data_IF_814375086272
#
_entry.id   IF_814375086272
#
_cell.length_a   1.000
_cell.length_b   1.000
_cell.length_c   1.000
_cell.angle_alpha   90.00
_cell.angle_beta   90.00
_cell.angle_gamma   90.00
#
_symmetry.space_group_name_H-M   'P 1'
#
loop_
_entity.id
_entity.type
_entity.pdbx_description
1 polymer ?
#
# COMPACT_ATOMS: atom_id res chain seq x y z
N UNK A 1 24.04 -38.30 -35.54
CA UNK A 1 22.67 -39.34 -35.47
C UNK A 1 21.73 -38.52 -34.64
N UNK A 2 20.85 -38.43 -36.29
CA UNK A 2 19.25 -38.53 -36.33
C UNK A 2 18.49 -37.31 -35.36
N UNK A 3 18.07 -36.54 -36.35
CA UNK A 3 17.06 -35.43 -36.30
C UNK A 3 15.68 -36.56 -36.36
N UNK A 4 14.39 -36.54 -36.22
CA UNK A 4 13.13 -36.69 -37.05
C UNK A 4 12.21 -35.17 -37.25
N UNK A 5 12.47 -35.04 -38.38
CA UNK A 5 10.74 -34.75 -38.92
C UNK A 5 9.96 -33.78 -38.84
N UNK A 6 9.48 -32.90 -39.27
CA UNK A 6 8.77 -32.30 -39.91
C UNK A 6 7.39 -33.01 -40.43
N UNK A 7 6.22 -32.84 -39.43
CA UNK A 7 5.08 -32.65 -39.76
C UNK A 7 4.31 -31.61 -39.99
N UNK A 8 3.87 -31.14 -41.35
CA UNK A 8 3.18 -30.41 -42.01
C UNK A 8 2.20 -30.74 -42.49
N UNK A 9 0.88 -30.20 -41.67
CA UNK A 9 -0.52 -30.14 -41.63
C UNK A 9 -1.13 -28.71 -42.17
N UNK A 10 -1.96 -29.33 -43.89
CA UNK A 10 -2.26 -28.36 -44.70
C UNK A 10 -3.73 -27.28 -43.81
N UNK A 11 -3.60 -26.01 -44.69
CA UNK A 11 -4.77 -24.87 -44.72
C UNK A 11 -5.85 -25.75 -45.13
N UNK A 12 -7.14 -25.85 -44.47
CA UNK A 12 -8.24 -26.07 -45.21
C UNK A 12 -8.89 -24.37 -45.41
N UNK A 13 -8.93 -24.17 -46.55
CA UNK A 13 -9.61 -23.08 -47.01
C UNK A 13 -11.33 -22.97 -46.76
N UNK A 14 -12.05 -22.48 -46.29
CA UNK A 14 -13.24 -22.00 -45.96
C UNK A 14 -13.83 -20.81 -46.97
N UNK A 15 -15.13 -21.22 -47.85
CA UNK A 15 -15.51 -20.27 -48.78
C UNK A 15 -16.16 -18.88 -48.19
N UNK A 16 -15.96 -17.86 -48.63
CA UNK A 16 -16.61 -16.67 -49.01
C UNK A 16 -18.29 -16.79 -49.23
N UNK A 17 -19.53 -16.71 -48.14
CA UNK A 17 -20.50 -16.73 -48.96
C UNK A 17 -21.26 -15.07 -48.82
N UNK A 18 -21.23 -14.82 -50.06
CA UNK A 18 -21.90 -13.51 -50.48
C UNK A 18 -23.39 -13.87 -50.13
N UNK A 19 -24.03 -12.29 -49.10
CA UNK A 19 -25.33 -12.43 -48.52
C UNK A 19 -25.49 -10.24 -49.39
N UNK A 20 -26.29 -10.83 -50.25
CA UNK A 20 -27.38 -9.27 -50.96
C UNK A 20 -27.11 -8.31 -49.92
N UNK A 21 -27.08 -7.16 -50.56
CA UNK A 21 -27.97 -5.92 -50.09
C UNK A 21 -29.46 -5.98 -50.05
N UNK A 22 -29.92 -5.43 -48.99
CA UNK A 22 -31.14 -5.05 -49.32
C UNK A 22 -31.25 -3.56 -48.67
N UNK A 23 -31.20 -2.60 -49.69
CA UNK A 23 -31.81 -1.12 -49.63
C UNK A 23 -33.49 -0.94 -48.63
N UNK A 24 -33.98 -0.47 -47.35
CA UNK A 24 -34.59 0.28 -47.33
C UNK A 24 -34.15 1.56 -46.59
N UNK A 25 -34.52 2.98 -47.13
CA UNK A 25 -34.46 3.67 -46.54
C UNK A 25 -35.49 4.05 -45.77
N UNK A 26 -35.56 4.56 -44.53
CA UNK A 26 -36.07 5.13 -44.22
C UNK A 26 -35.88 6.26 -42.41
N UNK A 27 -35.97 7.64 -42.66
CA UNK A 27 -36.42 8.54 -41.79
C UNK A 27 -35.16 8.83 -40.70
N UNK A 28 -34.47 10.38 -40.25
CA UNK A 28 -33.81 10.50 -39.41
C UNK A 28 -34.58 10.69 -38.23
N UNK A 29 -34.32 9.43 -37.14
CA UNK A 29 -34.76 9.50 -35.51
C UNK A 29 -33.35 10.39 -35.19
N UNK A 30 -33.97 11.31 -34.85
CA UNK A 30 -33.48 11.91 -33.62
C UNK A 30 -33.25 10.86 -32.10
N UNK A 31 -32.06 10.49 -32.37
CA UNK A 31 -31.44 9.66 -31.00
C UNK A 31 -30.41 11.53 -30.29
N UNK A 32 -31.39 11.74 -29.42
CA UNK A 32 -31.10 12.10 -28.75
C UNK A 32 -29.76 11.22 -27.62
N UNK A 33 -28.39 11.59 -28.37
CA UNK A 33 -27.30 11.10 -27.26
C UNK A 33 -27.48 11.25 -25.64
N UNK A 34 -28.60 10.36 -25.02
CA UNK A 34 -28.20 10.23 -23.48
C UNK A 34 -27.28 9.81 -23.29
N UNK A 35 -26.13 9.91 -22.93
CA UNK A 35 -25.11 9.94 -22.37
C UNK A 35 -25.36 9.50 -21.06
N UNK A 36 -24.96 8.35 -21.34
CA UNK A 36 -25.18 7.20 -20.08
C UNK A 36 -24.19 7.82 -19.10
N UNK A 37 -24.00 8.48 -18.35
CA UNK A 37 -23.48 9.14 -16.97
C UNK A 37 -23.61 7.59 -15.98
N UNK A 38 -22.87 6.99 -16.64
CA UNK A 38 -22.11 5.70 -15.80
C UNK A 38 -22.57 6.12 -14.54
N UNK A 39 -23.08 5.41 -13.27
CA UNK A 39 -23.10 5.66 -12.36
C UNK A 39 -21.51 5.35 -11.50
N UNK A 40 -20.85 5.64 -10.52
CA UNK A 40 -19.84 5.49 -9.87
C UNK A 40 -20.26 4.28 -9.24
N UNK A 41 -19.18 3.23 -9.65
CA UNK A 41 -18.99 1.74 -8.88
C UNK A 41 -18.61 2.13 -7.57
N UNK A 42 -19.37 1.80 -6.30
CA UNK A 42 -18.73 2.11 -4.97
C UNK A 42 -18.91 0.84 -4.41
N UNK A 43 -17.18 1.12 -3.91
CA UNK A 43 -17.17 -0.56 -2.82
C UNK A 43 -16.78 0.11 -1.19
N UNK A 44 -17.43 -0.58 -0.35
CA UNK A 44 -17.14 -0.78 0.65
C UNK A 44 -15.71 -1.22 1.38
N UNK A 45 -15.28 -0.70 2.36
CA UNK A 45 -13.92 -1.15 2.61
C UNK A 45 -14.20 -1.99 3.97
N UNK A 46 -13.37 -2.92 4.16
CA UNK A 46 -13.87 -3.97 4.96
C UNK A 46 -12.51 -3.75 6.65
N UNK A 47 -13.40 -3.17 7.56
CA UNK A 47 -12.17 -2.89 8.41
C UNK A 47 -11.64 -4.28 9.28
N UNK A 48 -10.19 -3.89 9.17
CA UNK A 48 -9.33 -5.33 9.73
C UNK A 48 -8.73 -5.72 8.48
N UNK A 49 -9.17 -5.74 7.44
CA UNK A 49 -8.44 -6.31 5.82
C UNK A 49 -7.55 -5.56 5.50
N UNK A 50 -6.41 -6.35 5.02
CA UNK A 50 -5.60 -6.02 4.49
C UNK A 50 -5.09 -6.42 2.87
N UNK A 51 -4.44 -5.34 1.57
CA UNK A 51 -4.40 -5.81 0.64
C UNK A 51 -3.16 -6.90 0.52
N UNK A 52 -3.11 -7.82 0.02
CA UNK A 52 -2.13 -8.72 -0.71
C UNK A 52 -1.30 -7.73 -1.40
N UNK A 53 0.43 -7.49 -0.81
CA UNK A 53 1.48 -6.59 -1.64
C UNK A 53 1.54 -6.96 -2.99
N UNK A 54 1.10 -7.73 -3.43
CA UNK A 54 0.93 -7.90 -5.03
C UNK A 54 -0.29 -7.45 -5.69
N UNK A 55 -1.49 -7.27 -5.02
CA UNK A 55 -2.45 -7.00 -5.12
C UNK A 55 -3.07 -5.32 -4.92
N UNK A 56 -2.28 -4.82 -4.21
CA UNK A 56 -2.30 -3.58 -4.03
C UNK A 56 -1.90 -2.27 -4.77
N UNK A 57 -2.85 -1.80 -5.29
CA UNK A 57 -3.20 -0.67 -6.26
C UNK A 57 -2.97 0.71 -5.60
N UNK A 58 -3.75 0.37 -4.33
CA UNK A 58 -4.01 2.16 -3.83
C UNK A 58 -3.47 1.99 -2.38
N UNK A 59 -3.02 3.33 -1.90
CA UNK A 59 -3.36 3.14 -0.36
C UNK A 59 -3.62 4.82 -0.04
N UNK A 60 -4.32 4.63 1.08
CA UNK A 60 -4.97 5.91 1.97
C UNK A 60 -4.00 5.62 3.07
N UNK A 61 -3.18 7.06 3.47
CA UNK A 61 -3.05 7.17 4.73
C UNK A 61 -3.24 8.50 5.66
N UNK A 62 -3.60 8.29 6.80
CA UNK A 62 -4.83 9.08 8.04
C UNK A 62 -3.51 8.99 9.42
N UNK A 63 -2.90 9.77 9.48
CA UNK A 63 -2.02 9.98 10.33
C UNK A 63 -2.22 10.90 11.69
N UNK A 64 -2.44 10.67 12.74
CA UNK A 64 -2.25 11.93 13.75
C UNK A 64 -0.62 12.38 13.63
N UNK A 65 -0.75 13.52 14.07
CA UNK A 65 0.40 14.31 14.31
C UNK A 65 0.67 14.80 15.68
N UNK A 66 1.71 13.72 16.53
CA UNK A 66 1.96 13.91 17.65
C UNK A 66 1.55 15.35 18.46
N UNK A 67 1.16 15.32 19.10
CA UNK A 67 1.16 17.11 19.90
C UNK A 67 0.24 18.41 19.10
N UNK A 68 -0.35 17.54 18.18
CA UNK A 68 -1.33 18.44 17.42
C UNK A 68 -3.07 18.04 17.30
N UNK A 69 -3.41 17.93 18.69
CA UNK A 69 -4.99 17.46 18.63
C UNK A 69 -6.06 17.33 17.51
N UNK A 70 -6.32 16.54 17.10
CA UNK A 70 -7.59 16.94 15.79
C UNK A 70 -6.65 17.44 14.63
N UNK A 71 -5.78 17.79 14.00
CA UNK A 71 -5.20 17.99 13.17
C UNK A 71 -4.23 16.30 12.61
N UNK A 72 -4.87 16.04 11.58
CA UNK A 72 -4.00 14.72 10.78
C UNK A 72 -3.50 15.19 9.54
N UNK A 73 -2.41 14.37 9.10
CA UNK A 73 -1.83 14.83 7.94
C UNK A 73 -2.81 13.10 7.01
N UNK A 74 -3.15 13.61 5.94
CA UNK A 74 -3.88 12.83 4.92
C UNK A 74 -3.76 12.68 3.56
N UNK A 75 -3.07 11.02 2.95
CA UNK A 75 -2.71 11.18 1.82
C UNK A 75 -3.83 9.74 0.79
N UNK A 76 -3.83 9.79 -0.30
CA UNK A 76 -3.80 8.70 -1.04
C UNK A 76 -3.15 8.50 -2.77
N UNK A 77 -2.41 7.53 -2.85
CA UNK A 77 -2.03 7.59 -3.94
C UNK A 77 -3.06 5.95 -4.43
N UNK A 78 -3.10 5.95 -5.77
CA UNK A 78 -3.68 4.70 -6.76
C UNK A 78 -2.80 4.65 -7.72
N UNK A 79 -2.33 3.42 -7.99
CA UNK A 79 -1.61 3.32 -9.57
C UNK A 79 -2.80 2.58 -10.53
N UNK A 80 -2.46 2.39 -11.72
CA UNK A 80 -3.43 1.38 -12.51
C UNK A 80 -2.87 0.12 -12.37
N UNK A 81 -1.56 -0.41 -12.11
CA UNK A 81 -1.52 -1.92 -11.86
C UNK A 81 -0.52 -1.72 -9.61
N UNK A 82 -0.40 -2.65 -9.47
CA UNK A 82 0.17 -3.08 -8.15
C UNK A 82 1.49 -2.83 -8.52
N UNK A 83 2.42 -2.30 -7.41
CA UNK A 83 3.89 -2.03 -7.59
C UNK A 83 4.25 -3.23 -7.28
N UNK A 84 5.01 -3.69 -8.47
CA UNK A 84 5.67 -5.32 -8.26
C UNK A 84 7.39 -5.34 -6.93
N UNK A 85 7.08 -3.92 -7.08
CA UNK A 85 8.24 -3.94 -5.63
C UNK A 85 7.99 -3.65 -4.27
N UNK A 86 6.42 -4.04 -4.22
CA UNK A 86 5.74 -4.35 -2.70
C UNK A 86 5.82 -5.86 -2.25
N UNK A 87 5.76 -6.58 -3.76
CA UNK A 87 6.14 -8.47 -3.42
C UNK A 87 7.26 -8.93 -2.80
N UNK A 88 7.94 -8.23 -2.32
CA UNK A 88 9.29 -9.05 -1.76
C UNK A 88 9.14 -9.86 -0.96
N UNK A 89 9.79 -11.04 -0.94
CA UNK A 89 10.10 -11.91 -0.05
C UNK A 89 10.81 -11.81 1.14
N UNK A 90 10.65 -11.38 2.34
CA UNK A 90 11.73 -11.64 3.40
C UNK A 90 12.79 -12.79 3.14
N UNK A 91 13.60 -12.07 3.70
CA UNK A 91 15.13 -12.69 3.23
C UNK A 91 15.11 -14.07 4.89
N UNK A 92 15.04 -13.68 5.66
CA UNK A 92 14.76 -13.80 7.15
C UNK A 92 12.99 -13.35 7.47
N UNK A 93 12.59 -14.61 8.26
CA UNK A 93 11.14 -14.01 8.99
C UNK A 93 11.14 -15.11 10.22
N UNK A 94 10.26 -14.70 10.99
CA UNK A 94 9.29 -15.08 12.27
C UNK A 94 8.06 -15.20 11.92
N UNK A 95 6.92 -15.34 13.29
CA UNK A 95 6.05 -14.98 13.18
C UNK A 95 5.32 -13.42 13.08
N UNK A 96 6.50 -12.69 13.52
CA UNK A 96 6.40 -11.31 13.81
C UNK A 96 6.64 -10.49 12.89
N UNK A 97 7.64 -10.91 12.76
CA UNK A 97 8.90 -9.67 11.98
C UNK A 97 9.43 -10.47 10.53
N UNK A 98 9.84 -9.71 9.66
CA UNK A 98 10.35 -9.86 8.64
C UNK A 98 11.77 -8.95 8.41
N UNK A 99 12.66 -9.30 7.67
CA UNK A 99 14.19 -8.65 7.59
C UNK A 99 14.02 -8.53 5.68
N UNK A 100 14.17 -7.81 5.37
CA UNK A 100 14.13 -7.64 4.04
C UNK A 100 15.57 -6.42 3.15
N UNK A 101 16.41 -7.34 2.34
CA UNK A 101 17.28 -7.40 1.60
C UNK A 101 17.39 -6.49 0.47
N UNK A 102 16.90 -5.08 0.47
CA UNK A 102 17.54 -4.87 -1.16
C UNK A 102 18.91 -4.70 -1.30
N UNK A 103 18.89 -5.07 -2.89
CA UNK A 103 20.17 -5.55 -3.77
C UNK A 103 20.70 -4.20 -3.91
N UNK A 104 21.68 -3.68 -4.01
CA UNK A 104 22.06 -2.41 -3.94
C UNK A 104 22.16 -2.66 -5.73
N UNK A 105 22.46 -3.44 -6.35
CA UNK A 105 22.48 -3.70 -8.17
C UNK A 105 20.79 -4.51 -8.84
N UNK A 106 20.38 -3.65 -9.52
CA UNK A 106 18.82 -4.42 -9.94
C UNK A 106 19.01 -5.86 -10.53
N UNK A 107 19.00 -6.45 -11.00
CA UNK A 107 19.32 -8.02 -10.99
C UNK A 107 19.02 -8.23 -12.64
N UNK A 108 17.89 -7.39 -13.26
CA UNK A 108 17.68 -6.76 -14.57
C UNK A 108 18.48 -5.92 -15.36
N UNK A 109 19.43 -5.17 -14.76
CA UNK A 109 20.95 -4.39 -15.76
C UNK A 109 19.43 -2.84 -16.19
N UNK A 110 19.56 -2.49 -17.04
CA UNK A 110 18.59 -0.95 -17.83
C UNK A 110 17.38 -1.68 -18.60
N UNK A 111 16.44 -1.41 -17.30
CA UNK A 111 14.66 -1.81 -18.61
C UNK A 111 14.13 -1.21 -19.61
N UNK A 112 13.96 -1.28 -20.44
CA UNK A 112 13.32 -0.66 -21.45
C UNK A 112 12.50 0.82 -20.58
N UNK A 113 12.20 1.54 -21.67
CA UNK A 113 11.40 3.00 -21.37
C UNK A 113 10.26 2.54 -20.23
N UNK A 114 9.36 2.88 -19.49
CA UNK A 114 8.28 2.55 -19.25
C UNK A 114 8.34 1.26 -18.39
N UNK A 115 9.11 0.51 -18.39
CA UNK A 115 9.29 -0.66 -17.27
C UNK A 115 10.49 -0.45 -16.01
N UNK A 116 10.26 -0.95 -15.23
CA UNK A 116 11.20 -1.23 -14.09
C UNK A 116 11.35 -2.83 -13.68
N UNK A 117 12.55 -2.69 -13.30
CA UNK A 117 12.94 -4.32 -12.43
C UNK A 117 12.01 -4.36 -11.25
N UNK A 118 11.46 -5.79 -11.64
CA UNK A 118 10.31 -6.56 -11.00
C UNK A 118 11.22 -7.36 -9.78
N UNK A 119 11.02 -8.03 -8.55
CA UNK A 119 11.53 -8.62 -7.89
C UNK A 119 12.14 -10.07 -8.18
N UNK A 120 11.81 -10.20 -9.43
CA UNK A 120 12.03 -12.03 -9.79
C UNK A 120 13.49 -11.68 -10.78
N UNK A 121 13.98 -10.08 -11.17
CA UNK A 121 14.78 -9.84 -12.17
C UNK A 121 14.40 -9.92 -13.33
N UNK A 122 13.11 -9.48 -13.56
CA UNK A 122 12.91 -9.23 -15.26
C UNK A 122 12.36 -7.78 -14.80
N UNK A 123 12.23 -7.55 -16.50
CA UNK A 123 11.57 -6.06 -16.27
C UNK A 123 9.99 -6.00 -16.78
N UNK A 124 9.02 -5.56 -15.27
CA UNK A 124 8.09 -5.13 -15.34
C UNK A 124 7.33 -4.46 -15.91
N UNK A 125 6.20 -3.92 -16.24
CA UNK A 125 5.59 -2.60 -16.53
C UNK A 125 5.82 -1.65 -15.23
N UNK A 126 6.29 -0.68 -15.09
CA UNK A 126 5.98 0.48 -14.36
C UNK A 126 4.79 1.01 -14.18
N UNK A 127 4.41 0.89 -12.73
CA UNK A 127 2.95 1.48 -11.79
C UNK A 127 2.90 2.97 -12.51
N UNK A 128 1.30 3.48 -12.89
CA UNK A 128 1.40 4.78 -13.48
C UNK A 128 0.32 5.15 -12.40
N UNK A 129 0.68 6.39 -11.73
CA UNK A 129 -0.35 6.66 -10.77
C UNK A 129 -1.45 7.51 -11.20
N UNK A 130 -2.75 7.67 -11.05
CA UNK A 130 -3.50 7.98 -11.48
C UNK A 130 -3.65 9.75 -11.13
N UNK A 131 -3.93 10.39 -11.98
CA UNK A 131 -4.07 11.98 -11.46
C UNK A 131 -5.20 12.29 -11.22
N UNK A 132 -6.49 11.80 -11.01
CA UNK A 132 -7.59 11.82 -10.75
C UNK A 132 -8.25 11.73 -9.44
N UNK A 133 -7.27 11.30 -8.61
CA UNK A 133 -7.55 11.05 -7.19
C UNK A 133 -7.83 12.14 -6.03
N UNK A 134 -9.11 11.89 -5.64
CA UNK A 134 -9.75 12.67 -4.44
C UNK A 134 -9.94 11.67 -3.33
N UNK A 135 -9.28 12.53 -2.21
CA UNK A 135 -9.44 11.92 -0.95
C UNK A 135 -11.23 12.98 -0.10
N UNK A 136 -11.50 12.37 0.17
CA UNK A 136 -12.85 13.01 1.03
C UNK A 136 -12.82 12.26 2.65
N UNK A 137 -12.72 13.58 3.69
CA UNK A 137 -12.44 12.97 4.89
C UNK A 137 -13.81 13.65 5.22
N UNK A 138 -14.87 13.24 6.00
CA UNK A 138 -16.39 13.53 6.48
C UNK A 138 -15.68 13.57 8.39
N UNK A 139 -16.21 14.52 9.39
CA UNK A 139 -16.08 14.35 10.16
C UNK A 139 -17.17 15.19 11.24
N UNK A 140 -18.33 14.76 11.60
CA UNK A 140 -19.58 15.30 11.60
C UNK A 140 -20.39 16.22 10.43
N UNK A 141 -20.55 16.96 10.38
CA UNK A 141 -21.13 17.98 9.44
C UNK A 141 -20.06 18.46 8.40
N UNK A 142 -18.74 18.20 8.38
CA UNK A 142 -17.68 18.94 8.01
C UNK A 142 -17.39 17.60 6.73
N UNK A 143 -16.68 18.34 5.88
CA UNK A 143 -16.44 17.82 4.76
C UNK A 143 -15.34 18.41 3.95
N UNK A 144 -13.61 17.71 4.13
CA UNK A 144 -12.85 17.61 3.69
C UNK A 144 -12.40 17.20 2.63
N UNK A 145 -11.87 17.77 1.29
CA UNK A 145 -11.45 17.71 0.45
C UNK A 145 -9.65 17.21 -0.22
N UNK A 146 -9.19 16.32 -0.60
CA UNK A 146 -7.93 16.36 -0.78
C UNK A 146 -8.01 16.45 -2.36
N UNK A 147 -7.50 16.81 -3.38
CA UNK A 147 -7.50 16.08 -4.77
C UNK A 147 -5.62 16.42 -5.13
N UNK A 148 -5.79 15.52 -6.11
CA UNK A 148 -4.00 15.11 -6.59
C UNK A 148 -3.39 16.35 -7.10
N UNK A 149 -2.68 16.54 -7.12
CA UNK A 149 -1.52 18.04 -7.32
C UNK A 149 -0.65 17.18 -8.57
N UNK A 150 -0.46 16.31 -8.53
CA UNK A 150 0.40 16.14 -9.44
C UNK A 150 0.61 14.14 -9.48
N UNK A 151 1.63 13.31 -10.08
CA UNK A 151 1.47 11.82 -9.61
C UNK A 151 1.76 11.09 -8.34
N UNK A 152 2.15 12.09 -7.02
CA UNK A 152 2.52 11.89 -5.93
C UNK A 152 1.27 11.47 -4.88
N UNK A 153 -0.02 11.88 -6.10
CA UNK A 153 -1.51 11.80 -5.50
C UNK A 153 -2.14 12.54 -4.39
N UNK A 154 -2.85 12.87 -4.04
CA UNK A 154 -3.94 13.97 -2.87
C UNK A 154 -3.41 13.79 -1.65
N UNK A 155 -3.11 14.56 -1.29
CA UNK A 155 -2.22 14.91 0.16
C UNK A 155 -2.52 16.51 1.19
N UNK A 156 -2.38 16.31 1.93
CA UNK A 156 -2.50 18.17 2.87
C UNK A 156 -3.60 17.04 4.38
N UNK A 157 -2.99 18.48 5.29
CA UNK A 157 -3.41 18.17 6.51
C UNK A 157 -5.07 18.50 6.76
N UNK A 158 -6.01 17.94 7.62
CA UNK A 158 -7.20 18.19 7.62
C UNK A 158 -7.45 18.15 9.31
N UNK A 159 -8.20 18.78 9.63
CA UNK A 159 -8.89 19.44 10.88
C UNK A 159 -9.97 18.48 10.98
N UNK A 160 -10.05 17.79 12.30
CA UNK A 160 -11.28 16.69 12.95
C UNK A 160 -12.55 17.43 13.70
N UNK A 161 -13.62 17.61 13.13
CA UNK A 161 -14.78 18.17 14.21
C UNK A 161 -14.95 17.25 15.84
N UNK A 162 -14.35 16.16 15.27
CA UNK A 162 -14.69 14.68 16.37
C UNK A 162 -13.26 13.91 16.20
N UNK A 163 -13.53 12.80 17.02
CA UNK A 163 -12.64 11.61 17.15
C UNK A 163 -13.03 10.71 15.74
N UNK A 164 -14.19 10.58 15.31
CA UNK A 164 -14.59 9.39 14.31
C UNK A 164 -14.42 10.92 12.89
N UNK A 165 -14.78 9.75 12.22
CA UNK A 165 -14.54 10.21 10.25
C UNK A 165 -15.14 9.02 9.44
N UNK A 166 -15.70 9.22 8.73
CA UNK A 166 -15.48 8.63 7.24
C UNK A 166 -14.63 9.08 6.18
N UNK A 167 -14.35 8.18 5.60
CA UNK A 167 -13.12 8.06 4.37
C UNK A 167 -14.05 7.91 3.25
N UNK A 168 -13.93 8.48 1.82
CA UNK A 168 -14.40 8.36 0.71
C UNK A 168 -13.14 8.57 0.00
N UNK A 169 -12.47 7.42 -1.32
CA UNK A 169 -11.68 7.86 -1.90
C UNK A 169 -12.08 7.47 -3.12
N UNK A 170 -12.23 8.52 -4.70
CA UNK A 170 -12.30 8.35 -5.76
C UNK A 170 -11.25 9.02 -6.69
N UNK A 171 -11.13 7.81 -7.83
CA UNK A 171 -10.24 8.21 -8.75
C UNK A 171 -11.07 7.25 -10.21
N UNK A 172 -10.53 7.28 -11.35
CA UNK A 172 -11.05 6.47 -12.36
C UNK A 172 -12.48 6.04 -12.57
N UNK A 173 -13.87 6.77 -11.95
CA UNK A 173 -15.10 6.59 -11.94
C UNK A 173 -15.55 5.63 -10.73
N UNK A 174 -14.47 4.84 -10.01
CA UNK A 174 -14.71 3.96 -8.55
C UNK A 174 -14.34 4.99 -7.51
N UNK A 175 -15.09 4.80 -6.21
CA UNK A 175 -15.27 5.45 -4.95
C UNK A 175 -15.56 3.86 -4.50
N UNK A 176 -14.19 4.12 -3.42
CA UNK A 176 -14.18 3.69 -2.09
C UNK A 176 -14.30 4.27 -0.79
N UNK A 177 -15.08 3.53 -0.02
CA UNK A 177 -15.52 4.40 1.36
C UNK A 177 -15.01 3.62 2.31
N UNK A 178 -14.84 3.87 3.37
CA UNK A 178 -15.11 3.39 5.04
C UNK A 178 -16.04 4.41 5.36
N UNK A 179 -17.01 3.92 6.30
CA UNK A 179 -17.52 4.18 7.26
C UNK A 179 -17.20 4.48 9.02
N UNK A 180 -17.71 5.48 9.83
CA UNK A 180 -16.89 5.47 10.96
C UNK A 180 -15.36 4.99 11.66
N UNK A 181 -14.20 5.54 11.39
CA UNK A 181 -13.52 5.12 12.03
C UNK A 181 -13.08 6.22 12.72
N UNK A 182 -11.76 5.75 13.44
CA UNK A 182 -10.75 6.81 14.00
C UNK A 182 -9.46 6.29 13.70
N UNK A 183 -8.30 7.40 14.05
CA UNK A 183 -7.05 7.15 14.47
C UNK A 183 -6.79 6.58 15.85
N UNK A 184 -6.09 5.22 16.11
CA UNK A 184 -6.20 4.55 17.18
C UNK A 184 -4.86 5.28 18.41
N UNK A 185 -5.30 5.55 19.48
CA UNK A 185 -4.54 6.34 20.34
C UNK A 185 -3.36 5.68 20.39
N UNK A 186 -2.39 6.65 21.20
CA UNK A 186 -0.68 6.43 21.30
C UNK A 186 -1.35 5.17 22.53
N UNK A 187 -0.13 4.45 22.84
CA UNK A 187 -0.14 3.25 23.21
C UNK A 187 0.40 3.82 24.81
N UNK A 188 0.11 3.20 25.61
CA UNK A 188 0.30 3.92 27.27
C UNK A 188 1.11 3.01 27.85
N UNK A 189 2.07 3.49 28.35
CA UNK A 189 3.42 2.77 29.17
C UNK A 189 4.70 2.31 27.97
N UNK A 190 4.73 2.49 26.92
CA UNK A 190 5.35 2.35 25.82
C UNK A 190 6.77 2.18 26.25
N UNK A 191 7.62 1.40 26.76
CA UNK A 191 8.79 1.52 26.55
C UNK A 191 9.47 -0.21 25.47
N UNK A 192 10.84 0.77 25.32
CA UNK A 192 12.23 -0.22 24.31
C UNK A 192 13.37 0.06 25.27
N UNK A 193 13.70 -1.56 25.30
CA UNK A 193 15.40 -2.51 25.17
C UNK A 193 15.67 -2.37 24.20
N UNK A 194 17.29 -2.09 24.10
CA UNK A 194 17.81 -2.92 22.53
C UNK A 194 19.09 -3.26 23.48
N UNK A 195 19.51 -4.21 23.16
CA UNK A 195 19.95 -4.97 24.05
C UNK A 195 21.45 -5.15 22.77
N UNK A 196 22.67 -5.26 23.28
CA UNK A 196 23.83 -5.27 22.79
C UNK A 196 24.39 -3.52 21.92
N UNK A 197 22.90 -3.15 22.67
CA UNK A 197 23.42 -1.17 21.54
C UNK A 197 23.24 -1.60 20.24
N UNK A 198 23.24 -0.13 19.91
CA UNK A 198 23.45 0.17 18.61
C UNK A 198 24.26 -0.66 17.32
N UNK A 199 25.75 -1.02 17.63
CA UNK A 199 26.27 -1.59 16.69
C UNK A 199 26.35 -2.97 16.94
N UNK A 200 25.91 -3.60 17.69
CA UNK A 200 25.96 -4.98 18.26
C UNK A 200 24.64 -5.61 18.44
N UNK A 201 23.29 -5.26 17.93
CA UNK A 201 22.22 -5.49 18.76
C UNK A 201 21.96 -6.83 18.42
N UNK A 202 21.63 -7.29 19.68
CA UNK A 202 20.99 -8.79 20.02
C UNK A 202 19.83 -9.04 20.49
N UNK A 203 19.28 -8.17 20.45
CA UNK A 203 17.75 -8.15 20.75
C UNK A 203 17.07 -6.77 21.00
N UNK A 204 15.80 -6.41 20.16
CA UNK A 204 15.02 -5.36 20.66
C UNK A 204 13.72 -5.81 21.21
N UNK A 205 13.45 -5.31 22.50
CA UNK A 205 12.42 -5.46 23.10
C UNK A 205 11.39 -4.44 22.93
N UNK A 206 10.08 -4.36 22.66
CA UNK A 206 9.13 -3.36 23.05
C UNK A 206 8.13 -3.75 23.77
N UNK A 207 7.65 -2.89 24.72
CA UNK A 207 6.57 -3.77 26.03
C UNK A 207 5.48 -2.19 26.07
N UNK A 208 4.23 -2.52 26.07
CA UNK A 208 3.39 -1.16 26.33
C UNK A 208 2.09 -1.92 27.08
N UNK A 209 1.37 -1.14 27.51
CA UNK A 209 -0.33 -1.75 27.91
C UNK A 209 -1.33 -1.86 27.22
N UNK A 210 -1.75 -3.15 26.94
CA UNK A 210 -2.41 -3.66 25.67
C UNK A 210 -3.81 -3.08 25.99
N UNK A 211 -4.10 -1.97 24.36
CA UNK A 211 -5.35 -1.50 24.39
C UNK A 211 -6.71 -2.32 24.31
N UNK A 212 -7.66 -1.98 24.30
CA UNK A 212 -8.48 -3.05 24.16
C UNK A 212 -9.07 -2.77 22.44
N UNK A 213 -8.33 -2.01 21.64
CA UNK A 213 -9.27 -2.26 20.29
C UNK A 213 -7.96 -3.42 19.50
N UNK A 214 -8.95 -3.39 18.29
CA UNK A 214 -8.23 -4.55 17.13
C UNK A 214 -7.02 -4.20 16.82
N UNK A 215 -6.20 -3.09 16.90
CA UNK A 215 -5.42 -2.49 16.32
C UNK A 215 -4.30 -3.44 16.13
N UNK A 216 -2.93 -3.02 15.04
CA UNK A 216 -1.92 -3.67 14.95
C UNK A 216 -1.08 -2.61 15.38
N UNK A 217 0.51 -3.13 16.28
CA UNK A 217 1.62 -2.51 16.44
C UNK A 217 2.27 -2.61 15.01
N UNK A 218 2.74 -1.87 14.29
CA UNK A 218 3.60 -1.71 13.29
C UNK A 218 5.01 -1.22 13.93
N UNK A 219 6.14 -1.60 13.28
CA UNK A 219 7.78 -1.15 13.26
C UNK A 219 8.63 -1.45 11.85
N UNK A 220 9.02 -0.88 11.54
CA UNK A 220 9.82 0.15 10.17
C UNK A 220 10.99 0.11 11.30
N UNK A 221 11.74 -0.20 10.83
CA UNK A 221 13.65 -0.41 11.44
C UNK A 221 14.08 -0.26 9.95
N UNK A 222 14.58 0.86 9.53
CA UNK A 222 15.81 1.11 8.57
C UNK A 222 17.36 0.93 8.85
N UNK A 223 17.89 0.23 7.97
CA UNK A 223 19.52 0.73 7.92
C UNK A 223 19.68 2.63 7.81
N UNK A 224 20.14 3.13 8.69
CA UNK A 224 20.88 4.10 8.13
C UNK A 224 21.66 4.70 7.52
N UNK A 225 21.27 5.00 6.16
CA UNK A 225 22.34 5.68 5.24
C UNK A 225 22.20 6.64 4.34
N UNK A 226 22.81 7.38 3.66
CA UNK A 226 22.02 8.69 3.18
C UNK A 226 22.02 8.27 1.75
N UNK A 227 22.63 6.50 1.22
CA UNK A 227 21.94 6.54 -0.42
C UNK A 227 22.62 4.93 -0.49
N UNK A 228 21.23 4.56 -1.15
CA UNK A 228 21.04 3.04 -1.45
C UNK A 228 20.45 2.28 -1.08
N UNK A 229 20.53 0.92 -1.14
CA UNK A 229 19.53 -0.02 -1.13
C UNK A 229 18.86 -0.19 0.21
N UNK A 230 17.32 0.19 0.31
CA UNK A 230 16.81 0.17 1.35
C UNK A 230 16.40 -1.46 2.07
N UNK A 231 17.40 -1.69 2.91
CA UNK A 231 17.53 -2.52 3.67
C UNK A 231 16.89 -2.26 5.18
N UNK A 232 15.58 -3.37 5.20
CA UNK A 232 14.69 -2.64 6.54
C UNK A 232 14.59 -4.29 7.34
N UNK A 233 13.86 -3.80 8.29
CA UNK A 233 12.81 -4.90 9.18
C UNK A 233 11.58 -4.56 9.50
N UNK A 234 10.68 -5.13 9.42
CA UNK A 234 9.35 -5.02 9.50
C UNK A 234 8.74 -6.16 10.54
N UNK A 235 7.76 -5.40 11.59
CA UNK A 235 7.23 -6.06 12.30
C UNK A 235 6.09 -5.78 12.32
N UNK A 236 5.39 -6.41 12.68
CA UNK A 236 3.48 -6.28 12.97
C UNK A 236 3.14 -7.57 13.84
N UNK A 237 2.54 -7.05 14.55
CA UNK A 237 1.54 -8.05 16.30
C UNK A 237 0.11 -6.89 15.85
N UNK A 238 -0.69 -7.44 16.88
CA UNK A 238 -1.64 -7.29 17.37
C UNK A 238 -1.29 -6.11 18.69
N UNK A 239 -1.97 -4.99 18.80
CA UNK A 239 -1.76 -4.59 19.78
C UNK A 239 -1.72 -4.81 21.25
N UNK A 240 -2.65 -5.70 21.30
CA UNK A 240 -3.37 -6.38 22.37
C UNK A 240 -2.27 -7.30 22.92
N UNK A 241 -0.96 -7.87 21.96
CA UNK A 241 -0.38 -8.50 22.43
C UNK A 241 0.57 -8.27 23.74
N UNK A 242 0.46 -6.92 23.69
CA UNK A 242 1.48 -6.38 24.74
C UNK A 242 2.70 -6.26 25.04
N UNK A 243 3.36 -6.84 23.94
CA UNK A 243 5.05 -7.22 24.14
C UNK A 243 5.28 -7.59 22.47
N UNK A 244 6.50 -6.53 22.17
CA UNK A 244 7.17 -7.44 20.59
C UNK A 244 8.76 -7.96 21.31
N UNK A 245 8.78 -8.55 20.74
CA UNK A 245 10.29 -8.89 20.46
C UNK A 245 10.44 -9.43 19.18
N UNK A 246 12.22 -8.60 18.77
CA UNK A 246 13.11 -8.77 17.55
C UNK A 246 13.90 -8.95 17.86
N UNK A 247 14.44 -10.40 17.29
CA UNK A 247 15.77 -11.48 17.35
C UNK A 247 16.73 -10.47 16.26
N UNK A 248 17.86 -10.37 16.89
CA UNK A 248 19.46 -10.13 17.15
C UNK A 248 19.79 -10.34 15.47
N UNK A 249 19.40 -11.78 14.71
CA UNK A 249 19.78 -11.97 13.35
C UNK A 249 18.70 -10.70 12.47
N UNK A 250 17.66 -10.39 12.68
CA UNK A 250 16.84 -9.60 11.99
C UNK A 250 17.64 -8.11 11.99
N UNK A 251 18.66 -7.15 13.24
CA UNK A 251 18.93 -6.43 13.46
C UNK A 251 20.24 -6.38 13.08
N UNK A 252 20.93 -6.93 13.12
CA UNK A 252 22.40 -7.40 13.08
C UNK A 252 22.99 -7.04 11.60
N UNK A 253 22.45 -7.39 10.48
CA UNK A 253 22.55 -6.37 9.25
C UNK A 253 22.45 -5.47 9.02
N UNK A 254 21.18 -4.64 10.01
CA UNK A 254 20.78 -3.45 9.88
C UNK A 254 21.94 -2.20 11.07
N UNK A 255 22.97 -3.14 11.37
CA UNK A 255 23.98 -1.92 12.11
C UNK A 255 25.50 -2.02 11.60
N UNK A 256 25.50 -2.65 10.18
CA UNK A 256 26.94 -3.05 9.78
C UNK A 256 27.67 -2.08 8.92
N UNK A 257 26.99 -0.29 9.21
CA UNK A 257 27.49 0.50 7.98
C UNK A 257 27.29 1.74 9.06
N UNK A 258 26.30 1.99 9.84
CA UNK A 258 26.09 3.34 10.92
C UNK A 258 25.46 3.43 11.88
N UNK A 259 24.94 2.03 12.38
CA UNK A 259 24.32 1.81 12.86
C UNK A 259 22.79 1.61 12.82
N UNK A 260 22.13 0.73 13.94
CA UNK A 260 20.96 1.03 13.66
C UNK A 260 19.64 2.42 13.65
N UNK A 261 18.64 2.36 13.21
CA UNK A 261 17.72 3.67 13.05
C UNK A 261 16.65 3.20 13.64
N UNK A 262 16.61 3.22 14.76
CA UNK A 262 15.19 3.05 15.90
C UNK A 262 14.33 4.27 15.90
N UNK A 263 13.41 4.74 15.66
CA UNK A 263 12.81 6.08 15.83
C UNK A 263 11.33 5.80 16.60
N UNK A 264 10.70 4.75 16.26
CA UNK A 264 9.34 4.22 16.97
C UNK A 264 8.33 3.31 16.53
N UNK A 265 7.39 3.70 16.87
CA UNK A 265 6.44 2.47 16.12
C UNK A 265 5.14 3.03 16.04
N UNK A 266 4.10 2.29 15.00
CA UNK A 266 2.79 2.94 14.72
C UNK A 266 2.04 1.93 15.15
N UNK A 267 0.80 2.75 15.82
CA UNK A 267 -0.18 2.09 16.17
C UNK A 267 -0.89 2.01 15.09
N UNK A 268 -1.30 1.16 14.35
CA UNK A 268 -2.12 1.38 12.92
C UNK A 268 -3.21 0.52 13.21
N UNK A 269 -4.56 1.04 12.72
CA UNK A 269 -6.08 -0.08 11.83
C UNK A 269 -6.08 0.29 10.72
N UNK A 270 -6.28 -0.82 10.24
CA UNK A 270 -6.46 -1.58 8.66
C UNK A 270 -7.58 -1.36 8.21
N UNK A 271 -7.90 -0.75 7.09
CA UNK A 271 -9.57 -1.43 6.03
C UNK A 271 -8.67 -1.62 4.50
N UNK A 272 -9.50 -2.93 4.00
CA UNK A 272 -9.47 -2.74 2.49
C UNK A 272 -10.25 -2.77 1.65
N UNK A 273 -10.45 -2.79 0.44
CA UNK A 273 -11.18 -2.84 -0.40
C UNK A 273 -11.29 -2.90 -1.89
N UNK A 274 -11.48 -4.75 -2.25
CA UNK A 274 -10.89 -5.45 -3.35
C UNK A 274 -12.19 -4.32 -4.29
N UNK A 275 -11.49 -3.65 -5.05
CA UNK A 275 -12.54 -3.39 -6.41
C UNK A 275 -12.12 -3.95 -8.16
N UNK A 276 -12.74 -3.29 -8.71
CA UNK A 276 -12.25 -4.22 -10.44
C UNK A 276 -10.58 -3.86 -10.95
N UNK A 277 -9.97 -2.96 -10.50
CA UNK A 277 -9.18 -2.99 -11.09
C UNK A 277 -7.39 -3.50 -9.51
N UNK A 278 -8.34 -4.28 -8.65
CA UNK A 278 -7.29 -4.74 -7.73
C UNK A 278 -7.40 -3.74 -6.23
N UNK A 279 -6.79 -4.05 -5.18
CA UNK A 279 -6.98 -3.90 -3.80
C UNK A 279 -6.67 -2.67 -3.36
N UNK A 280 -7.35 -1.54 -2.55
CA UNK A 280 -7.04 -0.67 -2.09
C UNK A 280 -7.09 -0.85 -1.09
N UNK A 281 -5.75 -0.09 0.28
CA UNK A 281 -5.53 -0.37 1.54
C UNK A 281 -6.04 1.09 2.24
N UNK A 282 -6.77 0.85 3.22
CA UNK A 282 -6.63 1.89 4.40
C UNK A 282 -6.15 1.92 5.79
N UNK A 283 -4.98 3.00 5.86
CA UNK A 283 -4.18 2.77 6.84
C UNK A 283 -4.25 3.65 7.79
N UNK A 284 -4.68 4.00 9.33
CA UNK A 284 -5.22 4.85 10.40
C UNK A 284 -4.10 4.74 11.33
N UNK A 285 -3.28 5.50 11.17
CA UNK A 285 -2.07 5.57 12.01
C UNK A 285 -1.76 6.66 13.22
N UNK A 286 -1.06 6.39 14.42
CA UNK A 286 -0.50 7.64 14.67
C UNK A 286 1.10 6.34 15.33
N UNK A 287 1.75 7.73 15.29
CA UNK A 287 3.32 7.05 15.32
C UNK A 287 3.36 7.58 16.50
N UNK A 288 4.19 6.76 17.54
CA UNK A 288 5.05 7.00 18.66
C UNK A 288 6.60 6.70 18.75
N UNK A 289 7.18 8.01 19.49
CA UNK A 289 8.37 7.80 19.61
C UNK A 289 8.83 6.96 20.64
N UNK A 290 9.74 5.88 20.56
CA UNK A 290 10.57 5.27 21.68
C UNK A 290 11.81 5.84 22.19
N UNK A 291 11.72 5.89 23.36
CA UNK A 291 13.12 5.70 24.09
C UNK A 291 13.80 4.73 24.59
N UNK A 292 14.47 3.99 24.28
CA UNK A 292 15.30 2.74 24.37
C UNK A 292 16.74 3.03 25.17
N UNK A 293 16.46 2.19 26.23
CA UNK A 293 16.76 1.91 27.24
C UNK A 293 17.87 0.91 26.49
N UNK A 294 19.47 0.84 27.32
CA UNK A 294 20.59 0.04 26.71
C UNK A 294 21.22 -0.96 28.11
#
# INVERSE_FOLDING_TARGET
VDSPDSDVVPADSISADTISADTDASGPSDAADAADTAQPKVFAAVAGARCAPAERIGLVSVYAQSGSPGALDASAAVNDIADPRLAKAAKLSDAACGFFEQLAVAPCGPCPSGKMCGPSGSCTAMPVAASDVKLLIRSGNQVQTLEAKDASGAYGTVTLAGKSFAVELQWAGLTVTLGDTAVPPELAELTGKLSGGYDKPSALDLTWTPPADAATLFTHIPINHHAGAQTFTECAVPASAGTLHVDGPMLLPLSVSTGLEFQGIEHVRFAAAQTSLGCVELRFQTFQYVNLNY
#
